data_IF_674319177029
#
_entry.id   IF_674319177029
#
_cell.length_a   1.000
_cell.length_b   1.000
_cell.length_c   1.000
_cell.angle_alpha   90.00
_cell.angle_beta   90.00
_cell.angle_gamma   90.00
#
_symmetry.space_group_name_H-M   'P 1'
#
loop_
_entity.id
_entity.type
_entity.pdbx_description
1 polymer ?
#
# COMPACT_ATOMS: atom_id res chain seq x y z
N UNK A 1 -13.14 6.09 -4.78
CA UNK A 1 -13.60 7.30 -4.13
C UNK A 1 -13.77 6.60 -2.54
N UNK A 2 -13.61 7.00 -1.41
CA UNK A 2 -13.27 6.79 0.09
C UNK A 2 -14.85 7.47 0.55
N UNK A 3 -16.11 6.66 0.34
CA UNK A 3 -17.32 7.03 1.67
C UNK A 3 -17.19 6.76 2.68
N UNK A 4 -17.90 7.61 3.49
CA UNK A 4 -17.41 7.47 4.85
C UNK A 4 -19.20 7.11 5.15
N UNK A 5 -19.13 6.01 5.43
CA UNK A 5 -20.50 4.85 5.75
C UNK A 5 -20.35 4.77 7.30
N UNK A 6 -21.10 3.87 7.84
CA UNK A 6 -21.35 3.81 9.26
C UNK A 6 -20.33 2.61 10.35
N UNK A 7 -19.67 2.02 8.99
CA UNK A 7 -18.24 0.73 9.22
C UNK A 7 -17.34 1.74 9.59
N UNK A 8 -17.20 2.34 8.84
CA UNK A 8 -15.87 3.80 8.38
C UNK A 8 -15.73 4.43 9.80
N UNK A 9 -17.26 5.08 10.38
CA UNK A 9 -17.21 6.17 11.25
C UNK A 9 -17.04 5.25 12.26
N UNK A 10 -17.37 3.94 12.65
CA UNK A 10 -17.26 2.42 13.78
C UNK A 10 -15.78 3.03 13.92
N UNK A 11 -14.60 2.72 12.98
CA UNK A 11 -13.63 2.16 12.83
C UNK A 11 -12.85 3.60 13.64
N UNK A 12 -13.16 4.43 13.47
CA UNK A 12 -12.84 6.37 13.12
C UNK A 12 -12.44 6.14 14.68
N UNK A 13 -13.55 5.77 15.56
CA UNK A 13 -14.24 5.79 16.73
C UNK A 13 -13.53 4.80 17.90
N UNK A 14 -12.93 4.14 17.65
CA UNK A 14 -12.58 3.00 18.24
C UNK A 14 -11.04 3.24 18.70
N UNK A 15 -10.04 3.64 18.00
CA UNK A 15 -8.59 3.67 17.65
C UNK A 15 -7.87 3.58 16.65
N UNK A 16 -8.67 4.02 15.42
CA UNK A 16 -8.32 4.31 14.32
C UNK A 16 -6.90 3.30 14.08
N UNK A 17 -7.56 2.10 13.18
CA UNK A 17 -6.53 1.17 12.29
C UNK A 17 -6.33 1.55 10.75
N UNK A 18 -5.86 1.56 10.12
CA UNK A 18 -5.63 2.39 9.16
C UNK A 18 -6.57 1.16 8.32
N UNK A 19 -5.71 -0.04 8.42
CA UNK A 19 -6.16 -1.80 7.55
C UNK A 19 -7.41 -1.69 7.80
N UNK A 20 -8.33 -2.06 8.77
CA UNK A 20 -9.73 -1.52 9.01
C UNK A 20 -10.36 -0.61 8.26
N UNK A 21 -9.91 0.27 7.86
CA UNK A 21 -10.82 1.75 6.77
C UNK A 21 -10.38 0.77 5.77
N UNK A 22 -8.66 0.56 4.85
CA UNK A 22 -8.84 -0.45 4.07
C UNK A 22 -9.59 -1.36 3.32
N UNK A 23 -9.60 -1.83 4.47
CA UNK A 23 -10.82 -3.21 4.57
C UNK A 23 -12.35 -3.10 4.16
N UNK A 24 -12.90 -1.97 4.99
CA UNK A 24 -13.46 -1.43 5.33
C UNK A 24 -14.46 -1.25 3.68
N UNK A 25 -13.61 0.04 3.40
CA UNK A 25 -13.69 0.78 1.92
C UNK A 25 -13.50 -0.39 0.44
N UNK A 26 -12.69 -1.47 0.29
CA UNK A 26 -12.60 -1.78 -0.47
C UNK A 26 -14.25 -2.85 -0.49
N UNK A 27 -14.42 -3.32 0.88
CA UNK A 27 -15.67 -4.18 1.02
C UNK A 27 -16.77 -3.40 0.49
N UNK A 28 -16.75 -2.12 0.54
CA UNK A 28 -17.74 -0.88 0.10
C UNK A 28 -17.71 -0.78 -1.09
N UNK A 29 -17.07 -1.44 -2.40
CA UNK A 29 -16.63 -1.06 -3.63
C UNK A 29 -15.56 -0.35 -3.71
N UNK A 30 -14.83 0.34 -3.29
CA UNK A 30 -13.84 1.33 -3.36
C UNK A 30 -12.62 0.41 -4.00
N UNK A 31 -12.66 0.94 -5.42
CA UNK A 31 -11.29 0.03 -6.22
C UNK A 31 -10.24 1.01 -5.81
N UNK A 32 -8.59 0.40 -5.66
CA UNK A 32 -7.35 0.62 -5.76
C UNK A 32 -7.18 1.10 -6.76
N UNK A 33 -6.29 2.54 -6.45
CA UNK A 33 -5.23 2.69 -7.62
C UNK A 33 -4.82 2.17 -8.47
N UNK A 34 -3.89 1.24 -8.63
CA UNK A 34 -3.70 0.18 -9.37
C UNK A 34 -4.74 -0.57 -10.08
N UNK A 35 -5.64 -0.89 -9.38
CA UNK A 35 -6.78 -1.28 -10.36
C UNK A 35 -7.86 -0.57 -11.02
N UNK A 36 -7.88 0.66 -10.88
CA UNK A 36 -8.15 1.88 -11.78
C UNK A 36 -7.16 1.81 -12.76
N UNK A 37 -5.90 1.98 -12.59
CA UNK A 37 -4.73 2.30 -13.64
C UNK A 37 -5.03 1.68 -14.39
N UNK A 38 -5.17 -0.28 -14.02
CA UNK A 38 -4.82 -0.99 -15.26
C UNK A 38 -6.72 -0.84 -16.11
N UNK A 39 -7.67 -0.95 -15.20
CA UNK A 39 -8.38 -0.40 -16.40
C UNK A 39 -8.68 0.86 -17.20
N UNK A 40 -8.02 1.82 -17.17
CA UNK A 40 -7.71 2.82 -17.80
C UNK A 40 -6.38 2.40 -19.32
N UNK A 41 -5.77 1.50 -18.30
CA UNK A 41 -4.70 1.28 -19.45
C UNK A 41 -5.17 0.69 -20.52
N UNK A 42 -6.24 -0.42 -20.43
CA UNK A 42 -6.97 -1.62 -21.16
C UNK A 42 -8.08 -0.52 -21.99
N UNK A 43 -8.33 0.35 -21.80
CA UNK A 43 -9.00 1.35 -22.21
C UNK A 43 -8.29 2.00 -23.41
N UNK A 44 -6.71 2.37 -23.77
CA UNK A 44 -6.31 3.19 -24.04
C UNK A 44 -6.25 4.60 -23.86
N UNK A 45 -6.65 4.73 -22.24
CA UNK A 45 -6.55 6.43 -21.41
C UNK A 45 -5.62 7.07 -20.82
N UNK A 46 -4.50 5.48 -20.64
CA UNK A 46 -3.25 6.14 -20.09
C UNK A 46 -2.11 5.47 -20.82
N UNK A 47 -1.34 5.37 -20.42
CA UNK A 47 0.02 4.42 -20.73
C UNK A 47 1.16 4.24 -19.51
N UNK A 48 1.40 2.89 -19.89
CA UNK A 48 2.06 2.17 -18.97
C UNK A 48 3.38 3.39 -17.96
N UNK A 49 3.65 3.89 -18.78
CA UNK A 49 4.94 4.93 -18.66
C UNK A 49 4.32 6.13 -17.46
N UNK A 50 2.87 6.54 -17.78
CA UNK A 50 2.42 7.40 -16.52
C UNK A 50 2.33 6.43 -15.88
N UNK A 51 1.17 5.22 -15.65
CA UNK A 51 0.84 4.09 -14.72
C UNK A 51 2.53 4.46 -13.35
N UNK A 52 3.31 3.85 -14.31
CA UNK A 52 4.63 3.93 -13.57
C UNK A 52 5.20 4.94 -12.51
N UNK A 53 5.06 6.33 -13.23
CA UNK A 53 5.43 7.38 -12.71
C UNK A 53 4.45 7.94 -11.58
N UNK A 54 2.95 7.67 -11.37
CA UNK A 54 1.97 8.19 -11.24
C UNK A 54 1.38 6.91 -9.98
N UNK A 55 1.29 5.64 -9.90
CA UNK A 55 1.24 4.94 -9.10
C UNK A 55 2.01 4.08 -8.26
N UNK A 56 2.43 4.23 -7.00
CA UNK A 56 3.24 3.43 -6.15
C UNK A 56 2.82 2.49 -6.18
N UNK A 57 4.09 1.26 -6.49
CA UNK A 57 3.81 -0.46 -6.27
C UNK A 57 4.80 -0.93 -5.17
N UNK A 58 4.33 -0.17 -4.45
CA UNK A 58 5.78 -1.01 -2.98
C UNK A 58 4.68 -2.30 -2.76
N UNK A 59 5.93 -3.22 -2.36
CA UNK A 59 5.53 -4.51 -1.78
C UNK A 59 6.34 -4.66 -0.80
N UNK A 60 6.33 -3.50 0.37
CA UNK A 60 6.37 -3.45 1.54
C UNK A 60 5.49 -4.22 2.23
N UNK A 61 5.86 -5.38 2.93
CA UNK A 61 4.71 -6.19 3.87
C UNK A 61 5.01 -5.50 5.19
N UNK A 62 4.04 -4.54 5.68
CA UNK A 62 3.90 -3.64 6.68
C UNK A 62 4.20 -4.45 7.83
N UNK A 63 5.43 -3.86 8.88
CA UNK A 63 5.82 -4.73 10.07
C UNK A 63 4.67 -4.01 11.10
N UNK A 64 4.20 -4.90 11.82
CA UNK A 64 2.84 -4.46 12.71
C UNK A 64 3.74 -4.50 14.07
N UNK A 65 3.23 -3.43 15.02
CA UNK A 65 3.74 -3.15 15.94
C UNK A 65 3.33 -4.51 17.13
N UNK A 66 3.91 -5.27 18.00
CA UNK A 66 3.79 -6.08 18.76
C UNK A 66 3.07 -5.77 19.83
N UNK A 67 2.67 -4.83 20.29
CA UNK A 67 1.70 -4.10 21.22
C UNK A 67 -0.02 -3.90 20.71
N UNK A 68 0.34 -3.02 19.53
CA UNK A 68 -1.15 -1.92 19.54
C UNK A 68 -1.89 -2.55 18.11
N UNK A 69 -0.69 -3.62 17.38
CA UNK A 69 -1.05 -4.06 15.93
C UNK A 69 -0.84 -3.38 14.90
N UNK A 70 -1.09 -2.03 14.96
CA UNK A 70 -0.67 -1.14 14.19
C UNK A 70 0.53 -1.34 13.28
N UNK A 71 0.45 -1.14 11.92
CA UNK A 71 1.21 -1.12 10.49
C UNK A 71 1.83 -0.06 10.84
N UNK A 72 3.49 -0.38 11.10
CA UNK A 72 4.45 0.84 10.98
C UNK A 72 5.39 0.73 9.35
N UNK A 73 5.99 1.50 9.29
CA UNK A 73 6.82 1.87 7.92
C UNK A 73 8.42 1.44 8.99
N UNK A 74 9.07 0.57 8.40
CA UNK A 74 10.66 0.04 8.19
C UNK A 74 11.75 1.15 9.12
N UNK A 75 10.95 2.54 8.93
CA UNK A 75 11.70 3.67 9.19
C UNK A 75 11.44 3.71 10.75
N UNK A 76 10.72 3.47 11.04
CA UNK A 76 9.89 3.94 12.79
C UNK A 76 11.00 2.83 13.70
N UNK A 77 11.85 3.97 14.78
CA UNK A 77 12.13 3.08 15.84
C UNK A 77 11.15 2.61 17.07
N UNK A 78 10.08 4.08 17.20
CA UNK A 78 9.11 3.48 18.28
C UNK A 78 7.75 3.58 17.39
N UNK A 79 6.60 2.62 17.92
CA UNK A 79 5.31 2.90 17.28
C UNK A 79 5.02 3.98 17.73
N UNK A 80 4.06 5.08 16.66
CA UNK A 80 3.84 6.65 16.66
C UNK A 80 2.26 6.24 17.32
N UNK A 81 2.03 5.34 17.62
CA UNK A 81 0.47 5.34 18.11
C UNK A 81 0.72 4.67 19.61
N UNK A 82 0.85 3.97 20.46
CA UNK A 82 1.35 3.63 21.36
C UNK A 82 3.08 3.61 22.03
N UNK A 83 4.02 4.14 21.21
CA UNK A 83 5.29 4.29 22.27
C UNK A 83 6.00 3.19 21.96
N UNK A 84 5.84 1.82 21.91
CA UNK A 84 6.54 1.05 22.00
C UNK A 84 7.12 0.55 21.38
N UNK A 85 8.61 0.02 21.67
CA UNK A 85 9.92 0.21 21.25
C UNK A 85 10.17 -1.07 19.72
N UNK A 86 10.41 -0.63 18.93
CA UNK A 86 10.72 -1.69 17.55
C UNK A 86 12.00 -3.25 18.07
N UNK A 87 11.87 -4.35 18.11
CA UNK A 87 12.71 -5.33 18.27
C UNK A 87 13.76 -5.19 17.11
N UNK A 88 13.34 -4.77 15.82
CA UNK A 88 13.63 -4.48 14.46
C UNK A 88 13.94 -3.54 13.54
N UNK A 89 14.79 -2.09 14.53
CA UNK A 89 14.80 -1.06 14.11
C UNK A 89 15.87 -1.19 13.15
N UNK A 90 16.12 -1.81 12.17
CA UNK A 90 17.26 -1.19 11.28
C UNK A 90 16.73 -0.63 9.86
N UNK A 91 17.76 0.56 9.52
CA UNK A 91 17.25 1.17 7.86
C UNK A 91 16.56 0.06 7.20
N UNK A 92 15.74 -0.43 6.19
CA UNK A 92 14.98 -0.53 5.59
C UNK A 92 16.16 -0.74 4.25
N UNK A 93 16.54 -1.98 3.62
CA UNK A 93 17.61 -2.37 2.31
C UNK A 93 16.61 -0.79 1.62
N UNK A 94 17.01 -0.32 0.81
CA UNK A 94 16.49 0.39 -0.37
C UNK A 94 17.39 -0.54 -1.45
N UNK A 95 16.31 -1.62 -1.60
CA UNK A 95 16.37 -2.49 -2.94
C UNK A 95 15.93 -1.61 -3.95
N UNK A 96 17.25 -1.52 -4.59
CA UNK A 96 16.77 -0.65 -5.93
C UNK A 96 16.46 -1.98 -6.84
N UNK A 97 15.31 -2.00 -7.22
CA UNK A 97 14.56 -3.17 -7.93
C UNK A 97 15.38 -3.03 -9.33
N UNK A 98 15.99 -3.15 -10.05
CA UNK A 98 16.41 -3.11 -10.97
C UNK A 98 15.66 -4.57 -12.02
N UNK A 99 14.17 -3.91 -12.87
CA UNK A 99 13.54 -4.72 -13.31
C UNK A 99 15.07 -5.50 -14.48
N UNK A 100 15.18 -6.69 -14.78
CA UNK A 100 15.81 -7.49 -15.30
C UNK A 100 14.67 -7.64 -16.28
N UNK A 101 14.27 -6.95 -17.39
CA UNK A 101 13.88 -7.24 -18.74
C UNK A 101 15.45 -8.13 -19.29
N UNK A 102 15.31 -9.72 -18.64
CA UNK A 102 15.72 -10.38 -19.91
C UNK A 102 14.96 -10.92 -21.26
N UNK A 103 16.10 -10.28 -22.23
CA UNK A 103 16.04 -10.59 -23.45
C UNK A 103 14.74 -11.75 -24.11
N UNK A 104 13.59 -11.07 -24.55
CA UNK A 104 12.61 -12.11 -25.21
C UNK A 104 12.68 -11.61 -26.93
N UNK A 105 13.70 -12.25 -27.46
CA UNK A 105 13.99 -12.12 -28.64
C UNK A 105 12.98 -12.13 -29.90
N UNK A 106 13.40 -10.86 -30.30
CA UNK A 106 12.47 -10.98 -31.94
C UNK A 106 13.61 -11.45 -33.01
N UNK A 107 12.92 -12.66 -33.68
CA UNK A 107 13.62 -13.38 -35.04
C UNK A 107 13.58 -14.61 -34.83
N UNK A 108 12.46 -15.44 -35.57
CA UNK A 108 12.43 -16.36 -36.89
C UNK A 108 10.95 -16.05 -37.82
#
# INVERSE_FOLDING_TARGET
>A
MLLIDDSIRSILRGGFKPDLIRNAARGNGMKRLQEDAIEKLHLGITTMEEILRVVPFETLAPAECTECGHELLPAFHYCPYCGTKRETGGPAPLSESYVNISDGVLSS
#
